data_IF_039956948004
#
_entry.id   IF_039956948004
#
_cell.length_a   1.000
_cell.length_b   1.000
_cell.length_c   1.000
_cell.angle_alpha   90.00
_cell.angle_beta   90.00
_cell.angle_gamma   90.00
#
_symmetry.space_group_name_H-M   'P 1'
#
loop_
_entity.id
_entity.type
_entity.pdbx_description
1 polymer ?
#
# COMPACT_ATOMS: atom_id res chain seq x y z
N UNK A 1 -58.68 72.53 4.82
CA UNK A 1 -57.44 71.68 4.22
C UNK A 1 -57.92 70.16 4.81
N UNK A 2 -59.32 69.31 4.38
CA UNK A 2 -59.04 67.81 4.59
C UNK A 2 -58.45 66.70 4.21
N UNK A 3 -58.03 66.16 5.71
CA UNK A 3 -56.94 64.83 5.59
C UNK A 3 -58.07 63.87 4.97
N UNK A 4 -57.82 63.15 4.08
CA UNK A 4 -57.81 61.64 3.36
C UNK A 4 -56.76 60.51 3.45
N UNK A 5 -57.30 59.52 4.35
CA UNK A 5 -56.90 58.22 4.70
C UNK A 5 -57.13 57.10 3.71
N UNK A 6 -56.27 55.92 3.34
CA UNK A 6 -56.45 55.62 2.79
C UNK A 6 -56.88 54.03 2.30
N UNK A 7 -56.75 53.56 0.93
CA UNK A 7 -57.29 51.97 0.49
C UNK A 7 -56.74 50.74 1.50
N UNK A 8 -57.64 49.88 1.63
CA UNK A 8 -57.04 48.59 2.50
C UNK A 8 -56.87 47.36 1.02
N UNK A 9 -55.48 47.19 1.08
CA UNK A 9 -55.36 45.93 0.31
C UNK A 9 -55.23 44.86 0.99
N UNK A 10 -56.06 44.03 0.40
CA UNK A 10 -56.41 42.08 1.02
C UNK A 10 -54.80 41.43 -0.05
N UNK A 11 -54.31 41.18 1.08
CA UNK A 11 -52.63 40.44 0.72
C UNK A 11 -53.55 38.75 1.33
N UNK A 12 -53.34 37.67 -0.03
CA UNK A 12 -54.16 36.29 0.12
C UNK A 12 -53.14 35.46 0.18
N UNK A 13 -52.61 34.63 1.79
CA UNK A 13 -51.21 34.09 1.94
C UNK A 13 -51.41 32.55 0.86
N UNK A 14 -51.21 32.04 0.24
CA UNK A 14 -50.27 31.01 -0.40
C UNK A 14 -49.89 30.41 0.75
N UNK A 15 -50.00 28.89 1.24
CA UNK A 15 -49.43 27.85 2.06
C UNK A 15 -49.01 27.03 1.27
N UNK A 16 -47.59 27.12 1.34
CA UNK A 16 -46.50 26.00 0.68
C UNK A 16 -46.78 24.47 1.42
N UNK A 17 -47.22 23.37 0.84
CA UNK A 17 -47.12 22.59 2.42
C UNK A 17 -45.03 21.98 1.47
N UNK A 18 -44.82 21.80 2.94
CA UNK A 18 -43.40 21.37 2.58
C UNK A 18 -43.66 19.51 2.96
N UNK A 19 -42.86 19.34 1.51
CA UNK A 19 -42.79 17.92 1.13
C UNK A 19 -41.52 17.33 1.83
N UNK A 20 -41.80 16.76 3.04
CA UNK A 20 -40.83 16.08 3.75
C UNK A 20 -40.39 14.98 2.94
N UNK A 21 -39.24 15.12 2.15
CA UNK A 21 -38.71 13.57 1.16
C UNK A 21 -37.86 13.13 2.93
N UNK A 22 -38.72 11.95 2.81
CA UNK A 22 -37.64 10.76 3.87
C UNK A 22 -36.06 10.57 3.27
N UNK A 23 -35.29 11.55 3.56
CA UNK A 23 -34.10 10.56 3.27
C UNK A 23 -33.98 9.39 3.40
N UNK A 24 -33.78 8.42 2.50
CA UNK A 24 -32.25 7.76 2.85
C UNK A 24 -30.79 8.08 3.72
N UNK A 25 -31.00 8.41 5.19
CA UNK A 25 -30.38 8.32 6.20
C UNK A 25 -28.94 7.33 5.64
N UNK A 26 -27.51 7.50 5.14
CA UNK A 26 -27.30 6.27 5.10
C UNK A 26 -26.97 5.65 6.35
N UNK A 27 -27.08 4.80 6.67
CA UNK A 27 -27.07 4.08 7.30
C UNK A 27 -25.28 4.03 7.56
N UNK A 28 -24.07 4.07 8.59
CA UNK A 28 -22.78 4.14 8.44
C UNK A 28 -22.52 3.11 7.57
N UNK A 29 -21.44 4.19 6.46
CA UNK A 29 -21.16 3.45 5.48
C UNK A 29 -20.47 2.09 5.75
N UNK A 30 -20.60 0.56 5.21
CA UNK A 30 -19.94 -0.34 4.99
C UNK A 30 -18.51 -0.16 5.00
N UNK A 31 -17.20 -0.49 5.14
CA UNK A 31 -16.21 -0.66 5.14
C UNK A 31 -15.80 -0.92 3.55
N UNK A 32 -15.21 -0.12 2.66
CA UNK A 32 -14.81 -0.59 1.41
C UNK A 32 -13.73 -1.25 1.62
N UNK A 33 -13.92 -2.64 1.19
CA UNK A 33 -12.94 -3.46 1.19
C UNK A 33 -12.36 -3.97 -0.33
N UNK A 34 -11.12 -3.72 -0.60
CA UNK A 34 -9.83 -4.12 -1.58
C UNK A 34 -9.28 -5.34 -1.47
N UNK A 35 -9.24 -6.22 -2.33
CA UNK A 35 -8.29 -7.29 -2.01
C UNK A 35 -7.13 -7.18 -3.05
N UNK A 36 -5.77 -7.25 -2.72
CA UNK A 36 -4.81 -7.31 -3.54
C UNK A 36 -4.99 -8.44 -4.90
N UNK A 37 -4.77 -8.10 -6.11
CA UNK A 37 -4.94 -8.91 -6.97
C UNK A 37 -3.70 -9.49 -7.65
N UNK A 38 -2.71 -8.13 -7.70
CA UNK A 38 -1.32 -8.15 -8.16
C UNK A 38 -0.01 -7.56 -7.52
N UNK A 39 0.61 -8.19 -6.51
CA UNK A 39 1.95 -7.62 -6.49
C UNK A 39 3.06 -7.82 -6.84
N UNK A 40 4.20 -6.69 -6.93
CA UNK A 40 5.25 -6.69 -7.54
C UNK A 40 6.13 -5.74 -6.77
N UNK A 41 7.01 -5.89 -7.24
CA UNK A 41 9.00 -4.99 -6.24
C UNK A 41 8.47 -4.33 -7.55
N UNK A 42 8.90 -3.12 -7.14
CA UNK A 42 8.92 -1.45 -7.83
C UNK A 42 10.39 -1.74 -8.48
N UNK A 43 10.49 -1.70 -9.60
CA UNK A 43 11.55 -1.43 -10.12
C UNK A 43 12.20 -0.36 -10.43
N UNK A 44 13.95 -0.51 -10.71
CA UNK A 44 14.45 0.74 -11.08
C UNK A 44 14.73 0.79 -12.74
N UNK A 45 13.54 1.64 -13.29
CA UNK A 45 13.52 1.89 -14.77
C UNK A 45 13.42 3.82 -15.45
N UNK A 46 13.97 4.33 -16.19
CA UNK A 46 15.29 3.39 -16.38
C UNK A 46 16.41 4.01 -14.72
N UNK A 47 17.62 3.83 -15.29
CA UNK A 47 18.51 3.69 -14.14
C UNK A 47 18.77 5.02 -13.45
N UNK A 48 18.52 4.95 -11.95
CA UNK A 48 18.55 6.33 -11.41
C UNK A 48 16.60 6.79 -10.77
N UNK A 49 16.23 6.20 -11.69
CA UNK A 49 14.48 5.83 -11.41
C UNK A 49 13.55 4.92 -10.66
N UNK A 50 13.03 5.46 -9.98
CA UNK A 50 12.18 4.35 -9.23
C UNK A 50 10.76 4.66 -8.80
N UNK A 51 10.06 4.30 -8.93
CA UNK A 51 8.22 4.56 -7.77
C UNK A 51 8.60 4.36 -6.85
N UNK A 52 8.59 5.03 -5.46
CA UNK A 52 8.67 5.28 -4.21
C UNK A 52 8.15 6.23 -3.77
N UNK A 53 9.14 6.03 -1.89
CA UNK A 53 8.85 7.35 -1.04
C UNK A 53 10.08 8.03 -0.36
N UNK A 54 9.54 9.25 -0.07
CA UNK A 54 10.89 9.74 0.86
C UNK A 54 10.78 9.39 2.30
N UNK A 55 11.17 8.06 2.55
CA UNK A 55 10.87 7.36 4.02
C UNK A 55 12.13 8.02 5.12
N UNK A 56 13.22 8.86 4.76
CA UNK A 56 13.74 9.23 5.85
C UNK A 56 14.03 11.20 5.56
N UNK A 57 12.92 11.43 4.92
CA UNK A 57 13.12 12.67 4.77
C UNK A 57 14.40 13.21 3.61
N UNK A 58 14.85 12.85 3.40
CA UNK A 58 16.43 13.29 3.32
C UNK A 58 16.61 12.69 1.42
N UNK A 59 17.87 14.10 0.94
CA UNK A 59 17.87 13.29 -0.19
C UNK A 59 19.61 13.11 -0.44
N UNK A 60 19.39 11.85 -0.82
CA UNK A 60 21.44 11.60 -0.07
C UNK A 60 22.12 11.82 -1.67
N UNK A 61 23.48 10.99 -1.29
CA UNK A 61 24.39 10.87 -2.41
C UNK A 61 25.41 10.37 -1.86
N UNK A 62 26.57 9.59 -2.75
CA UNK A 62 27.64 9.26 -2.41
C UNK A 62 28.26 9.44 -1.41
N UNK A 63 28.29 10.41 -0.79
CA UNK A 63 28.67 11.40 0.51
C UNK A 63 28.14 11.74 1.46
N UNK A 64 27.01 11.36 1.42
CA UNK A 64 25.67 11.34 2.64
C UNK A 64 26.15 10.14 3.46
N UNK A 65 26.35 10.52 4.41
CA UNK A 65 27.15 9.71 5.75
C UNK A 65 25.48 8.96 6.22
N UNK A 66 24.18 9.91 6.59
CA UNK A 66 23.00 9.85 6.94
C UNK A 66 22.06 8.63 6.03
N UNK A 67 22.55 8.17 4.32
CA UNK A 67 22.13 7.66 3.73
C UNK A 67 23.97 6.05 3.48
N UNK A 68 24.54 6.09 3.66
CA UNK A 68 25.44 5.28 4.06
C UNK A 68 25.94 5.32 2.79
N UNK A 69 25.92 6.16 1.98
CA UNK A 69 26.44 6.65 0.32
C UNK A 69 25.54 5.61 -0.74
N UNK A 70 24.74 5.84 -0.10
CA UNK A 70 23.75 5.04 -1.35
C UNK A 70 23.09 6.16 -1.43
N UNK A 71 23.05 6.55 -2.96
CA UNK A 71 22.47 7.51 -3.59
C UNK A 71 20.95 7.61 -3.53
N UNK A 72 20.18 8.32 -2.84
CA UNK A 72 18.23 7.88 -3.81
C UNK A 72 17.99 8.01 -4.96
N UNK A 73 16.92 7.29 -5.85
CA UNK A 73 16.43 7.62 -6.64
C UNK A 73 15.74 8.32 -6.98
N UNK A 74 15.33 8.96 -8.38
CA UNK A 74 14.50 9.63 -8.84
C UNK A 74 12.85 9.04 -8.82
N UNK A 75 11.88 9.84 -8.47
CA UNK A 75 10.83 9.53 -9.08
C UNK A 75 10.23 9.77 -11.08
N UNK A 76 9.79 8.84 -11.72
CA UNK A 76 9.18 9.15 -12.90
C UNK A 76 9.23 10.84 -13.81
N UNK A 77 8.54 11.47 -12.04
CA UNK A 77 8.66 12.81 -12.68
C UNK A 77 9.47 14.22 -12.42
N UNK A 78 10.94 13.53 -11.58
CA UNK A 78 11.85 14.26 -11.26
C UNK A 78 12.38 14.70 -9.79
N UNK A 79 11.09 14.42 -8.93
CA UNK A 79 11.25 14.51 -7.56
C UNK A 79 12.52 13.21 -7.53
N UNK A 80 13.54 14.26 -6.34
CA UNK A 80 14.51 13.52 -5.86
C UNK A 80 14.08 13.11 -4.41
N UNK A 81 15.14 11.77 -3.49
CA UNK A 81 14.78 11.59 -2.12
C UNK A 81 14.13 10.13 -2.16
N UNK A 82 13.87 9.52 -3.49
CA UNK A 82 13.01 8.22 -3.38
C UNK A 82 13.70 7.49 -3.01
N UNK A 83 13.43 6.86 -1.61
CA UNK A 83 13.88 5.21 -1.17
C UNK A 83 13.44 4.39 -1.86
N UNK A 84 13.97 3.20 -2.72
CA UNK A 84 13.82 1.92 -2.90
C UNK A 84 14.97 1.42 -3.58
N UNK A 85 16.00 1.51 -2.26
CA UNK A 85 17.30 0.77 -2.86
C UNK A 85 17.12 -0.97 -3.03
N UNK A 86 16.20 -1.62 -2.69
CA UNK A 86 16.28 -2.85 -3.51
C UNK A 86 15.55 -3.25 -4.86
N UNK A 87 15.40 -1.97 -5.99
CA UNK A 87 15.14 -1.78 -6.52
C UNK A 87 16.03 -2.57 -7.64
N UNK A 88 17.57 -1.86 -6.98
CA UNK A 88 18.67 -2.07 -7.60
C UNK A 88 18.95 -3.23 -7.46
N UNK A 89 18.61 -3.90 -6.58
CA UNK A 89 18.98 -5.47 -6.43
C UNK A 89 18.61 -6.83 -7.34
N UNK A 90 16.88 -6.00 -7.66
CA UNK A 90 16.07 -6.85 -8.04
C UNK A 90 16.78 -7.38 -9.47
N UNK A 91 17.65 -7.13 -10.66
CA UNK A 91 18.28 -7.33 -11.93
C UNK A 91 19.90 -8.57 -11.55
N UNK A 92 20.03 -8.45 -10.68
CA UNK A 92 21.27 -9.28 -10.02
C UNK A 92 20.34 -10.63 -9.39
N UNK A 93 19.35 -10.36 -8.51
CA UNK A 93 18.50 -11.59 -8.19
C UNK A 93 17.98 -12.22 -9.63
N UNK A 94 17.76 -11.76 -10.56
CA UNK A 94 16.98 -12.29 -11.87
C UNK A 94 17.66 -12.54 -12.53
N UNK A 95 19.46 -12.64 -12.32
CA UNK A 95 20.47 -13.08 -13.22
C UNK A 95 20.87 -14.72 -12.52
N UNK A 96 20.04 -14.69 -11.92
CA UNK A 96 20.00 -16.09 -11.34
C UNK A 96 19.53 -17.50 -11.57
N UNK A 97 19.66 -18.39 -12.23
CA UNK A 97 18.39 -19.34 -12.58
C UNK A 97 17.66 -19.83 -11.52
N UNK A 98 17.70 -19.00 -10.29
CA UNK A 98 17.35 -20.05 -9.15
C UNK A 98 15.67 -19.93 -9.01
N UNK A 99 14.86 -18.18 -9.03
CA UNK A 99 13.21 -18.42 -9.16
C UNK A 99 13.08 -16.85 -9.12
N UNK A 100 12.13 -17.27 -10.30
CA UNK A 100 11.06 -15.98 -10.96
C UNK A 100 10.55 -15.74 -9.34
N UNK A 101 10.75 -14.61 -8.44
CA UNK A 101 10.13 -14.33 -7.21
C UNK A 101 8.76 -13.57 -7.63
N UNK A 102 8.93 -12.79 -8.78
CA UNK A 102 7.39 -12.42 -9.00
C UNK A 102 6.21 -13.24 -9.31
N UNK A 103 6.60 -14.36 -9.97
CA UNK A 103 5.64 -15.34 -10.65
C UNK A 103 4.97 -15.82 -9.55
N UNK A 104 5.99 -16.36 -8.01
CA UNK A 104 6.23 -17.05 -7.07
C UNK A 104 4.50 -16.09 -6.01
N UNK A 105 5.05 -14.68 -6.26
CA UNK A 105 4.05 -14.14 -5.08
C UNK A 105 2.72 -13.95 -5.81
N UNK A 106 3.07 -13.43 -7.26
CA UNK A 106 1.76 -13.93 -8.15
C UNK A 106 0.90 -15.41 -7.72
N UNK A 107 1.73 -16.29 -7.63
CA UNK A 107 0.87 -17.63 -7.53
C UNK A 107 0.45 -17.87 -6.21
N UNK A 108 1.13 -17.32 -5.33
CA UNK A 108 0.33 -17.20 -3.94
C UNK A 108 -0.88 -16.17 -4.23
N UNK A 109 -1.30 -14.95 -4.45
CA UNK A 109 -2.51 -14.52 -4.55
C UNK A 109 -3.32 -15.35 -5.25
N UNK A 110 -3.12 -15.78 -6.51
CA UNK A 110 -3.73 -16.06 -7.93
C UNK A 110 -4.35 -17.79 -6.42
N UNK A 111 -3.55 -18.44 -5.56
CA UNK A 111 -4.44 -19.41 -4.71
C UNK A 111 -4.88 -18.95 -3.79
N UNK A 112 -4.68 -17.81 -3.16
CA UNK A 112 -5.66 -17.79 -1.94
C UNK A 112 -4.18 -17.56 -0.57
N UNK A 113 -3.25 -18.00 -1.11
CA UNK A 113 -1.92 -18.11 0.24
C UNK A 113 -1.47 -16.85 0.15
N UNK A 114 -1.70 -15.59 -0.33
CA UNK A 114 -1.08 -14.26 0.08
C UNK A 114 -2.48 -13.23 -0.54
N UNK A 115 -3.49 -13.56 0.46
CA UNK A 115 -4.62 -12.53 0.44
C UNK A 115 -4.85 -11.08 1.38
N UNK A 116 -3.71 -10.37 0.61
CA UNK A 116 -3.53 -9.19 1.01
C UNK A 116 -5.30 -7.92 0.78
N UNK A 117 -5.07 -7.42 2.18
CA UNK A 117 -6.52 -6.91 1.65
C UNK A 117 -6.24 -5.65 2.49
N UNK A 118 -7.29 -4.40 1.91
CA UNK A 118 -6.84 -2.81 2.58
C UNK A 118 -8.69 -2.56 3.01
N UNK A 119 -9.11 -2.63 4.04
CA UNK A 119 -10.40 -2.03 4.91
C UNK A 119 -10.31 -0.56 4.52
N UNK A 120 -10.81 0.17 3.88
CA UNK A 120 -10.75 1.59 3.94
C UNK A 120 -12.79 1.94 4.38
N UNK A 121 -12.41 2.67 5.79
CA UNK A 121 -13.23 3.08 6.90
C UNK A 121 -13.91 4.83 6.59
N UNK A 122 -14.85 5.20 5.95
CA UNK A 122 -14.90 7.05 6.14
C UNK A 122 -14.85 7.14 4.19
N UNK A 123 -14.90 6.74 3.70
CA UNK A 123 -14.71 6.79 2.12
C UNK A 123 -15.82 7.61 1.55
N UNK A 124 -16.74 7.63 2.27
CA UNK A 124 -18.28 8.49 1.90
C UNK A 124 -17.89 9.96 2.01
N UNK A 125 -16.99 10.37 2.87
CA UNK A 125 -16.18 11.41 2.96
C UNK A 125 -15.05 11.81 2.12
N UNK A 126 -15.46 11.96 0.94
CA UNK A 126 -14.60 12.25 0.27
C UNK A 126 -13.94 13.88 -0.42
N UNK A 127 -13.31 14.00 0.53
CA UNK A 127 -13.01 15.45 0.16
C UNK A 127 -11.71 15.27 0.88
N UNK A 128 -10.76 16.36 0.36
CA UNK A 128 -9.39 16.35 0.21
C UNK A 128 -9.08 16.59 2.16
N UNK A 129 -8.06 16.67 2.86
CA UNK A 129 -7.63 16.61 3.82
C UNK A 129 -8.75 15.79 5.00
N UNK A 130 -9.95 15.30 4.57
CA UNK A 130 -10.35 13.87 5.59
C UNK A 130 -9.11 12.77 5.77
N UNK A 131 -9.79 12.51 6.84
CA UNK A 131 -8.87 11.21 7.54
C UNK A 131 -10.35 9.86 7.15
N UNK A 132 -9.74 8.99 6.47
CA UNK A 132 -10.20 7.67 5.99
C UNK A 132 -9.34 6.81 6.81
N UNK A 133 -10.18 5.79 7.83
CA UNK A 133 -9.58 4.89 8.18
C UNK A 133 -8.89 3.73 7.30
N UNK A 134 -7.60 3.53 7.24
CA UNK A 134 -7.27 2.29 6.87
C UNK A 134 -6.73 1.07 7.30
N UNK A 135 -7.24 -0.22 6.99
CA UNK A 135 -6.76 -1.59 7.97
C UNK A 135 -5.83 -2.17 6.50
N UNK A 136 -4.80 -2.62 6.69
CA UNK A 136 -4.01 -3.72 5.96
C UNK A 136 -3.97 -4.56 7.20
N UNK A 137 -4.85 -6.11 6.16
CA UNK A 137 -5.10 -7.04 6.82
C UNK A 137 -4.73 -8.57 5.89
N UNK A 138 -5.02 -9.41 6.21
CA UNK A 138 -5.03 -10.76 5.48
C UNK A 138 -6.42 -11.50 5.34
N UNK A 139 -7.07 -11.65 4.46
CA UNK A 139 -8.17 -12.60 4.34
C UNK A 139 -7.93 -14.33 4.09
N UNK A 140 -8.52 -14.90 4.14
CA UNK A 140 -8.40 -16.29 3.89
C UNK A 140 -9.85 -16.74 2.71
N UNK A 141 -9.53 -18.12 1.92
CA UNK A 141 -10.53 -18.15 1.06
C UNK A 141 -10.31 -18.79 -0.10
N UNK A 142 -11.04 -19.37 -1.01
CA UNK A 142 -10.29 -19.92 -2.38
C UNK A 142 -10.40 -18.39 -3.24
N UNK A 143 -9.61 -17.80 -3.92
CA UNK A 143 -10.26 -16.70 -5.11
C UNK A 143 -10.39 -17.46 -6.28
N UNK A 144 -11.62 -16.58 -6.89
CA UNK A 144 -11.73 -16.97 -8.09
C UNK A 144 -11.56 -16.41 -8.99
N UNK A 145 -10.94 -16.57 -10.27
CA UNK A 145 -9.59 -16.01 -11.33
C UNK A 145 -10.34 -16.04 -12.82
N UNK A 146 -10.66 -14.43 -13.20
CA UNK A 146 -10.98 -14.73 -14.82
C UNK A 146 -10.05 -15.24 -15.69
N UNK A 147 -10.81 -15.24 -17.02
CA UNK A 147 -10.11 -15.83 -18.01
C UNK A 147 -8.69 -15.51 -18.34
N UNK A 148 -7.99 -14.45 -17.54
CA UNK A 148 -6.84 -13.47 -17.60
C UNK A 148 -6.22 -13.53 -16.41
N UNK A 149 -6.27 -15.03 -15.49
CA UNK A 149 -5.51 -14.97 -14.46
C UNK A 149 -5.57 -14.45 -13.25
N UNK A 150 -6.43 -13.13 -13.31
CA UNK A 150 -6.64 -12.34 -12.05
C UNK A 150 -7.41 -12.56 -11.61
N UNK A 151 -7.98 -12.34 -10.01
CA UNK A 151 -8.86 -12.31 -9.16
C UNK A 151 -10.01 -11.29 -9.91
N UNK A 152 -10.94 -11.98 -9.77
CA UNK A 152 -12.28 -11.67 -9.74
C UNK A 152 -12.72 -10.63 -8.56
N UNK A 153 -13.05 -9.44 -8.96
CA UNK A 153 -14.00 -8.45 -7.79
C UNK A 153 -15.40 -9.26 -7.81
N UNK A 154 -15.31 -8.42 -6.11
CA UNK A 154 -16.90 -8.82 -5.67
C UNK A 154 -16.67 -10.03 -5.01
N UNK A 155 -16.01 -10.84 -4.82
CA UNK A 155 -15.61 -11.40 -4.09
C UNK A 155 -15.82 -11.21 -2.14
N UNK A 156 -16.69 -12.81 -1.86
CA UNK A 156 -16.75 -12.44 -0.05
C UNK A 156 -15.76 -13.51 0.53
N UNK A 157 -14.57 -12.73 1.20
CA UNK A 157 -13.64 -13.74 2.36
C UNK A 157 -13.88 -13.88 3.65
N UNK A 158 -13.08 -14.63 4.47
CA UNK A 158 -12.87 -14.75 5.89
C UNK A 158 -12.08 -13.58 6.01
N UNK A 159 -11.71 -12.95 7.61
CA UNK A 159 -10.73 -12.80 8.21
C UNK A 159 -10.00 -13.63 8.29
N UNK A 160 -8.39 -13.22 8.71
CA UNK A 160 -7.27 -14.10 9.33
C UNK A 160 -7.10 -13.12 10.22
N UNK A 161 -7.66 -14.02 11.30
CA UNK A 161 -7.87 -13.42 12.97
C UNK A 161 -6.42 -13.72 13.60
N UNK A 162 -5.52 -14.35 13.09
CA UNK A 162 -4.45 -15.05 13.42
C UNK A 162 -2.89 -14.26 12.39
N UNK A 163 -3.54 -13.73 11.59
CA UNK A 163 -2.49 -13.32 10.86
C UNK A 163 -2.05 -11.62 11.16
N UNK A 164 -1.09 -10.74 10.72
CA UNK A 164 -0.96 -9.60 11.28
C UNK A 164 -1.87 -9.03 10.60
N UNK A 165 -2.26 -8.04 11.33
CA UNK A 165 -2.72 -6.90 10.84
C UNK A 165 -2.23 -4.89 11.41
N UNK A 166 -2.24 -3.92 10.50
CA UNK A 166 -2.20 -3.13 10.91
C UNK A 166 -3.24 -1.80 10.39
N UNK A 167 -3.54 -0.77 11.59
CA UNK A 167 -4.91 0.27 11.32
C UNK A 167 -3.96 1.38 11.35
N UNK A 168 -4.19 2.35 10.34
CA UNK A 168 -3.56 3.45 10.26
C UNK A 168 -5.35 4.53 10.67
N UNK A 169 -5.26 5.14 11.56
CA UNK A 169 -6.66 6.36 12.22
C UNK A 169 -6.66 6.97 11.06
N UNK A 170 -5.79 7.65 10.65
CA UNK A 170 -6.08 8.45 9.54
C UNK A 170 -5.31 8.29 8.52
N UNK A 171 -5.65 7.71 7.22
CA UNK A 171 -5.31 8.23 5.86
C UNK A 171 -5.78 9.17 5.41
N UNK A 172 -4.82 10.35 4.65
CA UNK A 172 -5.15 11.81 4.14
C UNK A 172 -5.92 11.55 2.59
N UNK A 173 -6.42 11.91 2.16
CA UNK A 173 -7.30 11.90 0.79
C UNK A 173 -6.50 13.34 0.15
N UNK A 174 -5.91 13.16 -1.08
CA UNK A 174 -4.66 14.14 -1.40
C UNK A 174 -5.50 13.75 -3.68
N UNK A 175 -6.63 14.34 -3.80
CA UNK A 175 -7.40 14.03 -5.08
C UNK A 175 -7.70 12.87 -5.00
N UNK A 176 -7.01 11.90 -6.02
CA UNK A 176 -7.90 10.53 -6.14
C UNK A 176 -6.98 9.39 -5.54
N UNK A 177 -5.97 10.12 -4.46
CA UNK A 177 -5.08 9.10 -3.68
C UNK A 177 -5.20 9.39 -2.26
N UNK A 178 -5.25 8.11 -1.44
CA UNK A 178 -5.13 7.93 -0.31
C UNK A 178 -3.73 7.78 -0.16
N UNK A 179 -3.86 8.39 0.52
CA UNK A 179 -2.04 8.27 1.71
C UNK A 179 -2.22 8.14 3.50
N UNK A 180 -1.40 6.98 3.41
CA UNK A 180 -0.98 6.96 5.16
C UNK A 180 0.10 6.67 5.03
N UNK A 181 0.48 6.88 6.90
CA UNK A 181 1.38 6.75 7.50
C UNK A 181 1.63 6.90 8.54
N UNK A 182 2.20 6.55 9.61
CA UNK A 182 3.64 5.80 9.65
C UNK A 182 2.51 4.28 9.43
N UNK A 183 3.53 3.50 8.47
CA UNK A 183 2.94 2.16 8.31
C UNK A 183 4.00 1.42 9.09
N UNK A 184 3.69 0.40 9.48
CA UNK A 184 4.35 -1.28 10.10
C UNK A 184 3.45 -2.30 9.86
N UNK A 185 4.01 -3.33 9.26
CA UNK A 185 3.18 -4.68 8.66
C UNK A 185 4.29 -5.50 7.71
N UNK A 186 3.62 -6.90 8.97
CA UNK A 186 4.29 -7.97 8.59
C UNK A 186 4.03 -8.69 7.52
N UNK A 187 5.05 -8.71 5.88
CA UNK A 187 3.94 -9.45 5.11
C UNK A 187 4.98 -11.04 5.26
N UNK A 188 3.78 -12.13 5.84
CA UNK A 188 4.00 -13.36 5.65
C UNK A 188 3.88 -14.19 4.08
N UNK A 189 5.15 -14.10 3.38
CA UNK A 189 5.20 -15.10 2.26
C UNK A 189 5.21 -16.31 2.16
N UNK A 190 4.37 -17.26 1.67
CA UNK A 190 4.71 -18.84 1.64
C UNK A 190 5.05 -19.01 0.18
N UNK A 191 6.62 -19.49 0.05
CA UNK A 191 6.87 -19.94 -1.22
C UNK A 191 7.07 -21.63 -1.02
N UNK A 192 6.41 -22.16 -1.76
CA UNK A 192 6.12 -23.61 -1.51
C UNK A 192 6.34 -24.16 -0.19
N UNK A 193 7.12 -24.89 0.46
CA UNK A 193 7.19 -24.85 1.63
C UNK A 193 8.00 -23.99 3.02
N UNK A 194 8.45 -23.21 2.44
CA UNK A 194 9.49 -21.94 3.02
C UNK A 194 8.82 -20.48 3.02
N UNK A 195 8.86 -19.98 4.41
CA UNK A 195 8.34 -19.01 5.29
C UNK A 195 9.11 -17.97 4.92
N UNK A 196 8.87 -16.82 4.28
CA UNK A 196 9.59 -15.46 4.43
C UNK A 196 8.75 -14.44 5.52
N UNK A 197 9.14 -13.96 6.21
CA UNK A 197 8.66 -13.00 6.94
C UNK A 197 9.60 -11.97 6.58
N UNK A 198 9.08 -10.73 5.91
CA UNK A 198 9.65 -9.86 5.53
C UNK A 198 8.64 -8.43 6.97
N UNK A 199 9.62 -7.75 7.76
CA UNK A 199 8.49 -6.31 8.37
C UNK A 199 8.70 -5.28 7.61
N UNK A 200 7.54 -4.69 7.04
CA UNK A 200 7.67 -2.29 6.39
C UNK A 200 7.94 -2.30 7.62
N UNK A 201 8.81 -1.63 8.14
CA UNK A 201 9.46 -0.72 9.04
C UNK A 201 9.23 1.01 8.72
N UNK A 202 8.29 2.02 9.17
CA UNK A 202 8.21 3.76 9.19
C UNK A 202 7.42 3.71 7.62
N UNK A 203 6.91 3.21 7.17
CA UNK A 203 6.59 3.04 5.75
C UNK A 203 5.34 3.73 5.29
N UNK A 204 4.76 3.85 3.97
CA UNK A 204 4.24 4.66 3.65
C UNK A 204 2.87 3.80 2.58
N UNK A 205 1.89 3.89 2.55
CA UNK A 205 1.44 3.02 1.36
C UNK A 205 0.51 4.55 1.10
N UNK A 206 0.11 4.60 0.11
CA UNK A 206 -0.58 5.07 -1.36
C UNK A 206 -1.71 4.21 -2.06
N UNK A 207 -3.04 4.70 -2.66
CA UNK A 207 -3.62 4.02 -2.98
C UNK A 207 -4.34 5.10 -3.96
N UNK A 208 -4.50 4.80 -5.05
CA UNK A 208 -5.07 5.33 -6.36
C UNK A 208 -6.35 4.90 -6.35
N UNK A 209 -8.02 5.51 -6.29
CA UNK A 209 -9.06 5.14 -6.72
C UNK A 209 -9.44 5.28 -8.35
N UNK A 210 -9.07 4.21 -9.20
CA UNK A 210 -9.39 4.21 -10.35
C UNK A 210 -10.69 4.51 -11.49
N UNK A 211 -11.71 3.78 -10.25
CA UNK A 211 -12.85 3.51 -10.46
C UNK A 211 -13.77 2.81 -9.87
N UNK A 212 -15.01 2.29 -9.45
CA UNK A 212 -15.99 1.32 -8.82
C UNK A 212 -15.08 0.26 -8.57
N UNK A 213 -14.74 -0.19 -7.91
CA UNK A 213 -13.81 -1.24 -7.12
C UNK A 213 -12.68 -1.71 -7.68
N UNK A 214 -11.98 -0.69 -8.78
CA UNK A 214 -10.68 -1.00 -8.98
C UNK A 214 -9.99 0.28 -8.30
N UNK A 215 -8.57 -0.51 -8.29
CA UNK A 215 -7.58 0.17 -7.11
C UNK A 215 -5.97 -0.04 -7.89
N UNK A 216 -5.51 1.04 -7.55
CA UNK A 216 -4.17 0.81 -8.05
C UNK A 216 -3.21 1.36 -6.21
N UNK A 217 -1.56 0.97 -6.67
CA UNK A 217 -1.46 1.54 -5.44
C UNK A 217 0.17 1.17 -5.35
N UNK A 218 0.69 1.67 -4.00
CA UNK A 218 2.19 1.11 -3.90
C UNK A 218 2.73 1.18 -2.35
N UNK A 219 3.22 0.50 -1.50
CA UNK A 219 3.45 0.41 0.13
C UNK A 219 4.58 0.36 0.11
N UNK A 220 5.25 0.68 0.66
CA UNK A 220 7.05 0.64 1.57
C UNK A 220 7.25 0.89 2.43
N UNK A 221 8.88 0.71 2.65
CA UNK A 221 9.09 0.89 3.65
C UNK A 221 10.52 0.17 4.15
N UNK A 222 11.04 0.22 5.32
CA UNK A 222 12.25 -0.47 5.44
C UNK A 222 12.27 -1.86 5.83
N UNK A 223 12.95 -2.46 5.27
CA UNK A 223 13.73 -3.71 5.77
C UNK A 223 14.46 -4.18 6.17
N UNK A 224 14.65 -4.81 7.52
CA UNK A 224 15.91 -5.13 8.09
C UNK A 224 16.55 -5.77 7.58
N UNK A 225 17.97 -5.81 7.30
CA UNK A 225 19.41 -6.34 6.41
C UNK A 225 19.44 -7.63 7.67
N UNK A 226 18.96 -7.90 8.22
CA UNK A 226 19.21 -8.86 9.09
C UNK A 226 17.97 -9.77 8.80
N UNK A 227 17.41 -9.65 9.28
CA UNK A 227 15.75 -10.06 8.88
C UNK A 227 16.18 -10.99 7.61
N UNK A 228 16.47 -9.96 6.09
CA UNK A 228 16.58 -10.81 4.92
C UNK A 228 17.25 -11.63 5.17
N UNK A 229 18.46 -11.71 5.86
CA UNK A 229 19.75 -13.00 5.95
C UNK A 229 19.18 -14.08 6.70
N UNK A 230 18.39 -13.79 7.59
CA UNK A 230 18.36 -15.08 8.60
C UNK A 230 17.09 -15.99 8.09
N UNK A 231 16.04 -15.16 6.96
CA UNK A 231 15.13 -15.86 6.28
C UNK A 231 15.82 -16.46 5.19
N UNK A 232 16.94 -15.93 4.73
CA UNK A 232 17.39 -16.59 3.38
C UNK A 232 18.31 -17.53 4.25
N UNK A 233 18.88 -17.66 5.42
CA UNK A 233 19.32 -18.72 5.56
C UNK A 233 18.81 -20.25 6.09
N UNK A 234 17.22 -20.08 6.13
CA UNK A 234 16.47 -20.67 6.18
C UNK A 234 15.85 -21.73 5.65
N UNK A 235 15.84 -21.22 3.98
CA UNK A 235 15.32 -21.44 3.15
C UNK A 235 16.45 -23.13 2.62
N UNK A 236 15.70 -23.80 2.27
CA UNK A 236 16.33 -24.87 1.79
C UNK A 236 16.57 -24.63 0.00
N UNK A 237 17.83 -25.21 -0.56
CA UNK A 237 18.15 -25.04 -1.35
C UNK A 237 18.70 -24.11 -2.44
N UNK A 238 18.93 -22.86 -1.63
CA UNK A 238 19.68 -21.79 -1.68
C UNK A 238 21.12 -22.23 -1.48
N UNK A 239 22.34 -22.29 -2.65
CA UNK A 239 23.41 -22.28 -2.64
C UNK A 239 24.24 -21.22 -1.92
N UNK A 240 25.10 -21.70 -0.89
CA UNK A 240 26.44 -20.49 -0.55
C UNK A 240 27.16 -19.68 -1.02
N UNK A 241 26.58 -19.51 -2.92
CA UNK A 241 27.46 -18.85 -3.27
C UNK A 241 25.97 -17.76 -3.72
N UNK A 242 24.96 -17.90 -4.05
CA UNK A 242 23.79 -16.90 -3.00
C UNK A 242 23.74 -16.14 -2.31
N UNK A 243 23.76 -16.81 -1.21
CA UNK A 243 24.01 -16.37 0.11
C UNK A 243 24.83 -15.26 0.32
N UNK A 244 25.78 -15.46 -0.31
CA UNK A 244 27.06 -14.43 -0.21
C UNK A 244 26.65 -13.42 -1.17
N UNK A 245 26.59 -13.80 -2.40
CA UNK A 245 26.24 -12.67 -2.99
C UNK A 245 25.09 -12.13 -2.58
N UNK A 246 23.62 -12.09 -2.00
CA UNK A 246 23.23 -11.67 -1.36
C UNK A 246 23.21 -10.82 -0.10
N UNK A 247 23.80 -11.37 0.37
CA UNK A 247 24.48 -10.13 1.59
C UNK A 247 25.59 -9.86 1.28
N UNK A 248 26.52 -9.64 0.27
CA UNK A 248 27.55 -8.70 0.09
C UNK A 248 26.35 -7.37 -1.34
N UNK A 249 25.05 -7.61 -1.74
CA UNK A 249 24.40 -6.64 -2.12
C UNK A 249 23.50 -6.05 -1.24
N UNK A 250 23.12 -6.86 0.03
CA UNK A 250 22.43 -6.17 0.75
C UNK A 250 22.57 -5.08 1.57
N UNK A 251 24.19 -5.54 2.01
CA UNK A 251 25.16 -4.56 2.92
C UNK A 251 25.99 -3.35 1.97
N UNK A 252 25.50 -3.52 0.94
CA UNK A 252 26.33 -2.58 -0.38
C UNK A 252 25.02 -1.60 -0.31
N UNK A 253 23.50 -1.68 -0.27
CA UNK A 253 22.75 -1.42 -0.67
C UNK A 253 21.37 -1.43 0.14
N UNK A 254 21.81 -1.43 1.71
CA UNK A 254 21.46 -0.48 2.68
C UNK A 254 21.13 0.77 2.74
N UNK A 255 20.40 1.63 3.03
CA UNK A 255 20.35 3.02 2.79
C UNK A 255 19.47 3.71 4.19
N UNK A 256 19.12 2.84 4.86
CA UNK A 256 17.93 3.24 5.80
C UNK A 256 18.84 3.31 7.04
N UNK A 257 18.00 3.79 8.57
CA UNK A 257 18.68 3.25 9.61
C UNK A 257 20.13 3.58 9.98
N UNK A 258 21.16 4.20 9.68
CA UNK A 258 22.28 4.15 10.03
C UNK A 258 22.55 3.63 11.26
N UNK A 259 23.66 2.70 12.26
CA UNK A 259 24.03 2.82 13.44
C UNK A 259 25.17 3.66 13.47
N UNK A 260 25.49 3.87 14.79
CA UNK A 260 26.73 4.25 15.58
C UNK A 260 27.96 4.92 14.58
N UNK A 261 28.63 3.06 14.19
CA UNK A 261 29.56 3.70 12.68
C UNK A 261 29.38 4.01 11.44
N UNK A 262 27.94 4.16 11.02
CA UNK A 262 27.49 4.92 9.59
C UNK A 262 26.98 3.67 9.26
N UNK A 263 26.41 2.76 9.25
CA UNK A 263 26.26 1.35 8.83
C UNK A 263 24.70 0.93 8.78
N UNK A 264 23.97 0.77 8.04
CA UNK A 264 23.04 0.89 7.42
C UNK A 264 22.18 -0.11 7.66
N UNK A 265 21.12 -0.36 8.50
CA UNK A 265 20.99 -1.49 9.37
C UNK A 265 19.35 -2.31 8.31
N UNK A 266 18.79 -1.26 7.42
CA UNK A 266 17.24 -1.57 6.57
C UNK A 266 18.06 -1.36 5.15
N UNK A 267 17.22 -1.83 4.66
CA UNK A 267 16.68 -1.54 3.36
C UNK A 267 15.38 -0.98 2.95
N UNK A 268 15.45 -0.05 1.96
CA UNK A 268 14.39 0.32 1.33
C UNK A 268 13.60 -0.35 0.39
N UNK A 269 12.37 -0.77 0.51
CA UNK A 269 11.68 -1.95 -0.15
C UNK A 269 10.68 -1.34 -0.72
N UNK A 270 9.97 -0.89 -1.52
CA UNK A 270 8.44 -0.63 -2.33
C UNK A 270 7.75 -1.57 -3.29
N UNK A 271 6.27 -2.08 -3.00
CA UNK A 271 5.66 -2.70 -3.72
C UNK A 271 4.85 -2.11 -4.48
N UNK A 272 4.60 -2.09 -5.94
CA UNK A 272 3.14 -2.33 -6.36
C UNK A 272 2.29 -2.95 -6.31
N UNK A 273 0.87 -2.52 -6.62
CA UNK A 273 0.16 -3.48 -6.49
C UNK A 273 -0.99 -3.13 -7.10
N UNK A 274 -1.87 -3.81 -7.78
CA UNK A 274 -3.58 -3.66 -8.03
C UNK A 274 -4.43 -4.12 -7.46
N UNK A 275 -5.47 -3.75 -6.89
CA UNK A 275 -6.81 -4.51 -6.27
C UNK A 275 -7.77 -4.26 -6.61
N UNK A 276 -8.71 -5.13 -6.15
CA UNK A 276 -10.18 -5.02 -7.21
C UNK A 276 -11.47 -4.95 -5.46
N UNK A 277 -12.22 -4.68 -5.79
CA UNK A 277 -13.24 -5.02 -4.48
C UNK A 277 -13.43 -6.47 -4.02
N UNK A 278 -13.61 -6.23 -2.65
CA UNK A 278 -13.70 -7.25 -2.02
C UNK A 278 -14.84 -7.28 -1.12
N UNK A 279 -15.74 -8.25 -0.62
CA UNK A 279 -16.36 -8.23 0.82
C UNK A 279 -15.52 -9.08 1.79
N UNK A 280 -16.02 -8.95 2.97
CA UNK A 280 -15.59 -9.88 4.51
C UNK A 280 -16.92 -10.09 5.16
N UNK A 281 -16.96 -11.14 5.41
CA UNK A 281 -17.68 -12.21 6.12
C UNK A 281 -18.14 -10.73 7.65
N UNK A 282 -19.08 -10.40 8.37
CA UNK A 282 -19.71 -10.39 9.50
C UNK A 282 -18.51 -11.37 10.67
N UNK A 283 -17.90 -11.00 10.99
CA UNK A 283 -17.54 -11.69 12.74
C UNK A 283 -18.47 -12.08 13.85
#
# INVERSE_FOLDING_TARGET
MRRRAPLHAHLAIFSAAAMTALGCQPQGSEPTVAVVSELYFASEEPSGVSVGFDLDERTSDENDTGGCGIPDLQDPEGRAGIDNSFASVLPALELTEGVAVQALIQAAVNSGELLLMFEMDGLETWTPGACVGLSVLRGTGEPKLGSNDRLLGGQTYDRNLDAPHHAIDCAEITGATLEGSPFEYRLPLQIFDEYIDLTLLDGVIEIDMLGIGEYRGRFGGGVSVQEVKDNMAMIDGVGDEVRSLIDTVLNTRADLQPDAAGICQQISVVFEFTAVSAYLFED
#
